data_IF_218314514874
#
_entry.id   IF_218314514874
#
_cell.length_a   1.000
_cell.length_b   1.000
_cell.length_c   1.000
_cell.angle_alpha   90.00
_cell.angle_beta   90.00
_cell.angle_gamma   90.00
#
_symmetry.space_group_name_H-M   'P 1'
#
loop_
_entity.id
_entity.type
_entity.pdbx_description
1 polymer ?
#
# COMPACT_ATOMS: atom_id res chain seq x y z
N UNK A 1 4.19 5.14 -23.27
CA UNK A 1 3.72 4.34 -22.25
C UNK A 1 4.09 4.88 -21.00
N UNK A 2 2.93 5.26 -20.03
CA UNK A 2 3.67 5.61 -18.48
C UNK A 2 3.96 4.44 -18.02
N UNK A 3 5.46 4.21 -16.98
CA UNK A 3 6.08 3.47 -16.58
C UNK A 3 5.58 3.49 -15.14
N UNK A 4 4.93 2.42 -14.68
CA UNK A 4 4.22 2.45 -13.14
C UNK A 4 4.71 1.48 -12.08
N UNK A 5 5.70 1.51 -11.33
CA UNK A 5 6.76 0.96 -10.50
C UNK A 5 6.33 0.55 -9.18
N UNK A 6 6.19 -0.78 -8.46
CA UNK A 6 6.18 -0.96 -7.10
C UNK A 6 7.22 -0.15 -6.08
N UNK A 7 7.25 0.42 -5.55
CA UNK A 7 8.32 1.23 -4.88
C UNK A 7 8.56 0.70 -3.44
N UNK A 8 7.39 -0.55 -2.41
CA UNK A 8 7.67 -0.86 -1.75
C UNK A 8 6.07 -1.94 -1.41
N UNK A 9 6.36 -3.07 -0.64
CA UNK A 9 5.25 -3.91 -0.50
C UNK A 9 5.25 -3.68 1.32
N UNK A 10 4.14 -3.82 2.04
CA UNK A 10 3.93 -3.97 2.81
C UNK A 10 3.38 -4.84 3.72
N UNK A 11 3.84 -5.86 4.82
CA UNK A 11 2.38 -6.31 5.41
C UNK A 11 2.05 -5.84 7.02
N UNK A 12 0.93 -6.23 7.66
CA UNK A 12 1.23 -6.23 9.39
C UNK A 12 1.09 -7.67 9.76
N UNK A 13 1.56 -8.00 10.77
CA UNK A 13 1.22 -9.47 11.73
C UNK A 13 -0.07 -9.27 12.35
N UNK A 14 -0.37 -8.45 13.18
CA UNK A 14 -1.71 -8.00 13.98
C UNK A 14 -2.50 -6.86 13.18
N UNK A 15 -3.81 -6.99 13.43
CA UNK A 15 -4.60 -6.24 12.89
C UNK A 15 -4.21 -4.59 14.01
N UNK A 16 -4.87 -3.44 13.00
CA UNK A 16 -4.57 -2.14 14.10
C UNK A 16 -3.13 -2.07 14.25
N UNK A 17 -1.92 -2.26 13.97
CA UNK A 17 -0.59 -2.10 13.69
C UNK A 17 -0.13 -1.39 12.62
N UNK A 18 0.54 -0.58 12.03
CA UNK A 18 1.35 -0.26 10.87
C UNK A 18 1.64 -1.36 10.26
N UNK A 19 1.65 -1.35 8.89
CA UNK A 19 2.47 -2.58 8.03
C UNK A 19 3.62 -1.85 7.73
N UNK A 20 4.69 -2.88 8.15
CA UNK A 20 6.06 -2.57 8.07
C UNK A 20 6.62 -3.20 6.17
N UNK A 21 7.64 -2.66 5.59
CA UNK A 21 8.26 -3.24 4.32
C UNK A 21 8.86 -4.40 4.27
N UNK A 22 8.72 -5.17 3.63
CA UNK A 22 9.01 -6.69 2.98
C UNK A 22 9.70 -6.28 1.46
N UNK A 23 10.48 -7.75 1.26
CA UNK A 23 11.36 -7.82 0.12
C UNK A 23 10.36 -8.40 -0.74
N UNK A 24 8.95 -8.75 -0.69
CA UNK A 24 7.99 -9.88 -1.49
C UNK A 24 6.82 -9.92 -1.06
N UNK A 25 5.78 -9.56 -1.53
CA UNK A 25 4.35 -10.68 -1.36
C UNK A 25 3.89 -11.02 -2.11
N UNK A 26 3.15 -12.41 -1.80
CA UNK A 26 2.55 -12.98 -2.50
C UNK A 26 1.35 -12.72 -2.70
N UNK A 27 0.49 -12.76 -3.55
CA UNK A 27 -1.20 -12.37 -3.92
C UNK A 27 -2.27 -14.05 -4.00
N UNK A 28 -3.28 -14.09 -3.45
CA UNK A 28 -4.36 -15.13 -3.60
C UNK A 28 -5.50 -14.25 -3.27
N UNK A 29 -6.65 -15.30 -3.27
CA UNK A 29 -7.66 -15.43 -3.49
C UNK A 29 -8.12 -14.62 -1.89
N UNK A 30 -7.41 -14.59 -1.11
CA UNK A 30 -7.77 -14.04 0.23
C UNK A 30 -6.77 -12.51 0.48
N UNK A 31 -6.44 -12.42 -0.13
CA UNK A 31 -5.33 -10.91 -0.14
C UNK A 31 -4.30 -11.09 -0.25
N UNK A 32 -3.48 -10.03 0.67
CA UNK A 32 -1.67 -10.74 0.78
C UNK A 32 -1.81 -11.89 1.67
N UNK A 33 -0.70 -13.07 1.70
CA UNK A 33 -0.54 -14.18 2.34
C UNK A 33 0.62 -13.90 2.96
N UNK A 34 0.09 -13.65 4.49
CA UNK A 34 1.01 -13.37 5.94
C UNK A 34 0.52 -11.86 5.95
N UNK A 35 -0.36 -11.15 5.32
CA UNK A 35 -1.24 -10.20 6.20
C UNK A 35 -2.66 -10.39 7.66
N UNK A 36 -2.85 -9.50 8.43
CA UNK A 36 -3.70 -9.77 9.40
C UNK A 36 -4.24 -9.40 9.19
N UNK A 37 -4.91 -8.25 7.60
CA UNK A 37 -6.17 -8.03 7.33
C UNK A 37 -6.33 -9.30 5.79
N UNK A 38 -5.96 -10.68 5.34
CA UNK A 38 -6.27 -11.48 5.06
C UNK A 38 -7.32 -11.83 5.65
N UNK A 39 -7.70 -12.26 4.03
CA UNK A 39 -9.68 -12.97 4.35
C UNK A 39 -10.59 -12.69 3.03
N UNK A 40 -11.76 -13.82 3.61
CA UNK A 40 -12.56 -13.44 2.47
C UNK A 40 -13.66 -12.62 2.63
N UNK A 41 -13.27 -11.12 1.98
CA UNK A 41 -13.52 -9.97 2.15
C UNK A 41 -13.58 -8.85 1.07
N UNK A 42 -14.28 -7.99 0.87
CA UNK A 42 -14.14 -7.05 -0.34
C UNK A 42 -12.70 -6.15 -0.15
N UNK A 43 -11.59 -5.71 0.95
CA UNK A 43 -10.82 -5.01 0.67
C UNK A 43 -9.55 -6.13 1.09
N UNK A 44 -9.04 -7.06 0.04
CA UNK A 44 -8.51 -7.99 0.48
C UNK A 44 -6.54 -7.47 0.13
N UNK A 45 -6.71 -6.27 -0.61
CA UNK A 45 -5.64 -5.68 -0.91
C UNK A 45 -5.56 -4.33 -0.79
N UNK A 46 -4.89 -3.24 -0.21
CA UNK A 46 -4.40 -2.17 -0.31
C UNK A 46 -3.11 -1.09 -1.09
N UNK A 47 -3.25 -0.28 -1.58
CA UNK A 47 -2.86 0.65 -2.57
C UNK A 47 -2.65 2.15 -2.46
N UNK A 48 -1.58 3.08 -2.34
CA UNK A 48 -1.24 3.88 -2.26
C UNK A 48 -0.22 4.89 -3.52
N UNK A 49 -0.63 5.68 -3.85
CA UNK A 49 0.31 5.79 -4.79
C UNK A 49 1.22 6.89 -4.32
N UNK A 50 3.05 7.10 -4.21
CA UNK A 50 3.88 7.98 -4.12
C UNK A 50 3.41 9.80 -3.98
N UNK A 51 2.90 9.76 -5.05
CA UNK A 51 2.34 11.28 -5.35
C UNK A 51 1.04 11.43 -3.81
N UNK A 52 0.41 10.52 -3.54
CA UNK A 52 -0.64 11.03 -2.53
C UNK A 52 0.62 10.73 -1.19
N UNK A 53 1.21 10.08 -1.08
CA UNK A 53 2.20 9.77 0.12
C UNK A 53 2.86 11.29 0.50
N UNK A 54 3.62 11.58 -0.66
CA UNK A 54 4.49 12.87 -0.64
C UNK A 54 3.56 14.35 -0.05
N UNK A 55 2.53 14.26 -1.15
CA UNK A 55 1.64 15.51 -0.35
C UNK A 55 1.32 15.63 0.78
N UNK A 56 0.94 14.04 1.16
CA UNK A 56 0.39 14.22 2.91
C UNK A 56 2.26 14.65 3.90
N UNK A 57 3.40 13.66 3.62
CA UNK A 57 4.10 14.24 3.95
C UNK A 57 4.53 15.48 4.20
N UNK A 58 4.24 16.12 3.33
CA UNK A 58 4.62 17.77 3.01
C UNK A 58 3.86 18.51 3.79
N UNK A 59 2.78 18.27 3.91
CA UNK A 59 1.70 18.60 5.00
C UNK A 59 1.60 18.22 6.26
N UNK A 60 2.16 17.46 6.29
CA UNK A 60 2.63 16.88 8.04
C UNK A 60 3.22 17.36 8.24
N UNK A 61 4.74 17.57 7.50
CA UNK A 61 6.29 18.16 8.03
C UNK A 61 7.04 16.81 8.79
N UNK A 62 6.65 16.01 8.03
CA UNK A 62 7.80 15.14 8.27
C UNK A 62 7.57 13.81 7.85
N UNK A 63 8.86 13.07 7.65
CA UNK A 63 8.51 11.98 6.45
C UNK A 63 7.80 10.78 7.38
N UNK A 64 7.17 10.12 6.49
CA UNK A 64 6.59 9.22 6.52
C UNK A 64 7.18 7.91 6.10
N UNK A 65 7.06 6.58 6.68
CA UNK A 65 7.23 5.36 5.84
C UNK A 65 6.42 4.60 5.52
N UNK A 66 6.89 4.15 4.08
CA UNK A 66 5.73 3.01 3.97
C UNK A 66 5.56 2.12 4.51
N UNK A 67 3.92 1.73 4.78
CA UNK A 67 2.78 0.74 5.74
C UNK A 67 2.30 1.75 6.52
N UNK A 68 3.03 2.77 7.22
CA UNK A 68 2.48 3.66 7.96
C UNK A 68 1.07 3.88 7.60
N UNK A 69 0.44 4.35 6.38
CA UNK A 69 -1.08 4.02 5.52
C UNK A 69 -1.46 3.16 5.90
N UNK A 70 -0.79 1.74 6.24
CA UNK A 70 -1.78 0.66 6.14
C UNK A 70 -1.66 -0.07 4.87
N UNK A 71 -0.97 0.95 3.80
CA UNK A 71 -0.70 0.06 2.13
C UNK A 71 0.09 -1.17 2.33
N UNK A 72 -0.69 -2.01 1.61
CA UNK A 72 0.32 -3.23 1.26
C UNK A 72 0.98 -3.21 -0.20
N UNK A 73 0.31 -2.10 -1.23
CA UNK A 73 1.53 -1.86 -1.62
C UNK A 73 1.55 -0.10 -2.23
N UNK A 74 2.75 0.13 -2.50
CA UNK A 74 3.37 1.63 -2.85
C UNK A 74 3.69 1.41 -4.49
N UNK A 75 3.19 2.65 -5.23
CA UNK A 75 3.23 2.46 -6.48
C UNK A 75 4.08 4.09 -6.68
N UNK A 76 4.30 4.04 -7.68
CA UNK A 76 4.78 5.50 -8.26
C UNK A 76 4.77 5.52 -10.43
N UNK A 77 4.64 6.82 -10.13
CA UNK A 77 3.69 7.06 -11.56
C UNK A 77 2.52 6.77 -11.92
N UNK A 78 2.00 6.60 -11.12
CA UNK A 78 0.63 6.76 -11.53
C UNK A 78 -0.46 7.37 -9.69
N UNK A 79 -1.42 8.48 -10.33
CA UNK A 79 -2.27 9.11 -9.28
C UNK A 79 -3.39 8.35 -8.84
N UNK A 80 -3.01 7.30 -8.00
CA UNK A 80 -4.54 6.31 -8.14
C UNK A 80 -5.64 6.89 -7.48
N UNK A 81 -5.40 8.33 -6.73
CA UNK A 81 -7.00 8.92 -6.73
C UNK A 81 -7.48 9.45 -7.87
N UNK A 82 -7.22 9.63 -8.50
CA UNK A 82 -7.79 9.97 -10.21
C UNK A 82 -7.76 9.31 -10.94
N UNK A 83 -7.41 7.35 -10.68
CA UNK A 83 -8.21 6.23 -11.12
C UNK A 83 -9.29 5.88 -11.02
N UNK A 84 -10.31 5.44 -12.02
CA UNK A 84 -11.79 5.07 -11.86
C UNK A 84 -11.94 3.81 -11.36
N UNK A 85 -12.70 3.35 -10.39
CA UNK A 85 -13.31 1.52 -10.37
C UNK A 85 -13.08 0.73 -11.58
N UNK A 86 -12.91 -0.36 -11.48
CA UNK A 86 -12.97 -1.72 -12.58
C UNK A 86 -14.68 -1.73 -12.54
#
# INVERSE_FOLDING_TARGET
MQKIKVISVNISKEKGTVKLPVDSIELNEQGVVSDAHAGDWHRQVSMLGKESFDRFAELAGRKINYGEFAENITTEGIELVNTKPG
#
